data_IF_006129084145
#
_entry.id   IF_006129084145
#
_cell.length_a   1.000
_cell.length_b   1.000
_cell.length_c   1.000
_cell.angle_alpha   90.00
_cell.angle_beta   90.00
_cell.angle_gamma   90.00
#
_symmetry.space_group_name_H-M   'P 1'
#
loop_
_entity.id
_entity.type
_entity.pdbx_description
1 polymer ?
#
# COMPACT_ATOMS: atom_id res chain seq x y z
N UNK A 1 -10.48 -15.70 -39.89
CA UNK A 1 -11.50 -14.55 -39.56
C UNK A 1 -10.85 -13.48 -38.59
N UNK A 2 -10.53 -12.59 -39.61
CA UNK A 2 -10.73 -11.17 -39.70
C UNK A 2 -11.24 -10.42 -38.29
N UNK A 3 -9.73 -9.79 -37.99
CA UNK A 3 -9.95 -8.36 -37.14
C UNK A 3 -11.24 -7.13 -37.00
N UNK A 4 -11.22 -6.83 -35.89
CA UNK A 4 -12.06 -5.79 -36.17
C UNK A 4 -11.50 -4.58 -34.73
N UNK A 5 -10.78 -3.78 -35.14
CA UNK A 5 -10.08 -2.81 -34.68
C UNK A 5 -11.43 -1.58 -34.26
N UNK A 6 -11.63 -1.35 -33.24
CA UNK A 6 -12.51 0.06 -32.87
C UNK A 6 -11.31 1.16 -32.15
N UNK A 7 -11.39 2.38 -33.17
CA UNK A 7 -11.00 3.30 -33.24
C UNK A 7 -11.70 4.01 -32.37
N UNK A 8 -11.99 5.05 -31.89
CA UNK A 8 -13.20 5.78 -31.00
C UNK A 8 -12.34 7.37 -30.77
N UNK A 9 -12.34 7.86 -31.66
CA UNK A 9 -12.18 9.61 -31.33
C UNK A 9 -12.99 10.45 -32.46
N UNK A 10 -14.09 10.88 -31.85
CA UNK A 10 -14.37 11.87 -32.96
C UNK A 10 -15.79 12.64 -32.36
N UNK A 11 -15.82 14.23 -31.71
CA UNK A 11 -16.23 14.84 -31.73
C UNK A 11 -17.99 15.33 -31.55
N UNK A 12 -18.38 16.02 -30.42
CA UNK A 12 -19.91 16.08 -30.56
C UNK A 12 -19.74 17.63 -29.93
N UNK A 13 -19.89 18.38 -30.73
CA UNK A 13 -20.01 20.25 -30.47
C UNK A 13 -21.44 20.33 -30.45
N UNK A 14 -22.28 20.89 -29.84
CA UNK A 14 -24.11 21.54 -29.88
C UNK A 14 -24.14 21.57 -28.30
N UNK A 15 -24.13 23.27 -28.42
CA UNK A 15 -25.37 24.24 -27.94
C UNK A 15 -25.65 23.84 -26.36
N UNK A 16 -24.71 24.65 -25.32
CA UNK A 16 -25.99 25.57 -24.33
C UNK A 16 -25.27 26.70 -23.81
N UNK A 17 -26.94 27.31 -23.56
CA UNK A 17 -26.57 29.04 -23.78
C UNK A 17 -26.43 29.90 -22.52
N UNK A 18 -25.32 30.97 -22.83
CA UNK A 18 -24.86 31.72 -21.79
C UNK A 18 -26.12 32.13 -20.70
N UNK A 19 -26.16 31.63 -19.52
CA UNK A 19 -27.07 31.67 -18.54
C UNK A 19 -26.64 33.06 -17.50
N UNK A 20 -26.87 34.53 -17.84
CA UNK A 20 -26.93 35.61 -17.35
C UNK A 20 -26.55 35.34 -15.66
N UNK A 21 -25.31 35.47 -14.89
CA UNK A 21 -25.33 35.11 -13.45
C UNK A 21 -25.29 36.51 -12.71
N UNK A 22 -26.08 36.79 -12.00
CA UNK A 22 -25.99 38.15 -11.46
C UNK A 22 -24.79 38.69 -10.50
N UNK A 23 -24.05 40.04 -10.47
CA UNK A 23 -22.84 40.15 -9.81
C UNK A 23 -23.26 40.07 -8.53
N UNK A 24 -22.39 39.48 -7.59
CA UNK A 24 -22.08 39.62 -6.05
C UNK A 24 -21.53 40.88 -5.81
N UNK A 25 -22.16 41.39 -4.71
CA UNK A 25 -21.93 42.48 -4.28
C UNK A 25 -20.68 42.63 -3.77
N UNK A 26 -20.16 43.75 -4.07
CA UNK A 26 -18.33 43.81 -3.49
C UNK A 26 -18.35 44.68 -2.24
N UNK A 27 -17.85 43.72 -1.68
CA UNK A 27 -17.17 43.83 -0.42
C UNK A 27 -16.20 44.77 -0.48
N UNK A 28 -15.82 45.48 0.51
CA UNK A 28 -14.57 46.48 0.60
C UNK A 28 -13.19 45.75 0.66
N UNK A 29 -12.24 45.69 0.05
CA UNK A 29 -10.90 45.24 0.36
C UNK A 29 -10.36 45.54 1.51
N UNK A 30 -10.23 44.53 2.43
CA UNK A 30 -9.05 45.30 3.60
C UNK A 30 -7.73 45.38 2.83
N UNK A 31 -7.80 47.07 3.82
CA UNK A 31 -6.21 47.99 2.79
C UNK A 31 -5.03 47.25 3.23
N UNK A 32 -4.32 46.86 1.78
CA UNK A 32 -2.95 46.12 2.03
C UNK A 32 -1.87 46.49 3.22
N UNK A 33 -0.88 45.10 4.03
CA UNK A 33 -0.33 45.83 4.63
C UNK A 33 0.54 46.34 4.41
N UNK A 34 1.47 47.26 5.34
CA UNK A 34 2.62 47.87 5.22
C UNK A 34 4.20 47.21 4.59
N UNK A 35 4.66 47.37 3.69
CA UNK A 35 6.12 46.58 3.53
C UNK A 35 6.78 46.79 4.34
N UNK A 36 7.53 45.54 5.37
CA UNK A 36 8.55 46.05 5.57
C UNK A 36 8.87 45.47 7.20
N UNK A 37 7.48 44.43 7.62
CA UNK A 37 8.28 43.89 8.80
C UNK A 37 8.11 42.37 8.81
N UNK A 38 9.20 42.05 9.48
CA UNK A 38 9.30 40.18 8.75
C UNK A 38 8.41 39.88 9.91
N UNK A 39 7.51 38.63 9.37
CA UNK A 39 6.42 38.29 9.98
C UNK A 39 7.24 37.18 10.70
N UNK A 40 7.00 37.04 12.17
CA UNK A 40 7.72 35.79 12.89
C UNK A 40 6.37 35.24 12.48
N UNK A 41 7.69 33.68 11.84
CA UNK A 41 7.08 32.34 12.13
C UNK A 41 6.88 32.09 13.06
N UNK A 42 5.29 31.72 13.37
CA UNK A 42 4.60 31.38 14.77
C UNK A 42 5.77 29.94 14.79
N UNK A 43 6.12 29.69 15.93
CA UNK A 43 6.89 28.34 16.22
C UNK A 43 5.99 27.25 15.94
N UNK A 44 6.23 26.58 14.81
CA UNK A 44 5.77 25.19 14.42
C UNK A 44 5.20 24.51 16.08
N UNK A 45 4.39 24.25 16.66
CA UNK A 45 3.98 23.65 17.95
C UNK A 45 4.70 22.23 17.65
N UNK A 46 5.40 21.37 18.30
CA UNK A 46 5.66 19.84 18.37
C UNK A 46 4.65 19.53 18.38
N UNK A 47 4.59 18.93 17.29
CA UNK A 47 3.25 17.87 16.69
C UNK A 47 4.36 16.11 17.32
N UNK A 48 3.86 16.27 18.41
CA UNK A 48 4.60 15.19 19.24
C UNK A 48 3.94 13.60 18.34
N UNK A 49 4.83 12.65 18.64
CA UNK A 49 4.40 11.43 17.71
C UNK A 49 2.89 11.16 17.83
N UNK A 50 2.57 10.90 16.68
CA UNK A 50 1.37 10.12 16.86
C UNK A 50 1.63 8.83 17.46
N UNK A 51 1.46 8.67 19.09
CA UNK A 51 1.35 7.12 19.51
C UNK A 51 0.21 7.04 18.62
N UNK A 52 0.46 5.70 18.25
CA UNK A 52 -0.34 4.77 17.59
C UNK A 52 -2.15 4.74 18.26
N UNK A 53 -2.88 5.78 17.84
CA UNK A 53 -3.93 5.78 18.26
C UNK A 53 -4.47 3.81 18.86
N UNK A 54 -4.44 3.33 20.18
CA UNK A 54 -4.78 1.96 20.74
C UNK A 54 -5.81 1.42 19.90
N UNK A 55 -7.15 2.36 19.73
CA UNK A 55 -8.13 1.78 19.14
C UNK A 55 -7.86 0.96 18.12
N UNK A 56 -7.01 1.25 17.37
CA UNK A 56 -6.36 0.16 16.03
C UNK A 56 -5.36 -0.83 16.67
N UNK A 57 -5.03 -1.98 16.52
CA UNK A 57 -4.18 -2.95 16.83
C UNK A 57 -3.04 -3.13 16.07
N UNK A 58 -2.75 -2.47 14.77
CA UNK A 58 -1.32 -2.46 13.96
C UNK A 58 -1.30 -1.16 13.53
N UNK A 59 -0.01 -0.39 13.64
CA UNK A 59 0.42 0.84 12.73
C UNK A 59 0.87 0.30 11.53
N UNK A 60 -0.10 1.05 10.66
CA UNK A 60 0.48 1.28 9.53
C UNK A 60 1.81 1.81 9.96
N UNK A 61 3.07 1.97 8.75
CA UNK A 61 3.55 2.80 8.50
C UNK A 61 2.98 3.98 8.15
N UNK A 62 3.36 5.41 8.58
CA UNK A 62 2.60 6.28 8.24
C UNK A 62 2.31 6.72 6.53
N UNK A 63 1.24 6.78 6.18
CA UNK A 63 1.25 6.81 4.87
C UNK A 63 1.61 8.07 4.03
N UNK A 64 2.10 8.02 3.12
CA UNK A 64 2.53 9.54 1.90
C UNK A 64 2.19 10.30 2.39
N UNK A 65 2.67 11.50 3.12
CA UNK A 65 2.59 12.80 3.21
C UNK A 65 3.80 13.77 3.06
N UNK A 66 3.78 14.68 2.06
CA UNK A 66 4.45 15.63 1.38
C UNK A 66 5.56 15.69 1.71
N UNK A 67 6.59 15.12 1.34
CA UNK A 67 8.37 15.38 2.36
C UNK A 67 8.78 16.34 1.16
N UNK A 68 7.72 17.52 1.22
CA UNK A 68 8.06 19.12 1.05
C UNK A 68 8.64 19.96 1.85
N UNK A 69 9.69 19.74 2.33
CA UNK A 69 9.79 21.50 3.02
C UNK A 69 10.69 20.87 4.35
N UNK A 70 11.09 19.89 4.89
CA UNK A 70 11.90 19.82 6.32
C UNK A 70 12.90 18.48 5.73
N UNK A 71 14.16 17.99 6.67
CA UNK A 71 15.15 17.19 6.97
C UNK A 71 14.15 16.21 8.10
N UNK A 72 13.55 15.23 7.95
CA UNK A 72 13.22 14.49 8.67
C UNK A 72 13.91 14.34 10.28
N UNK A 73 13.27 14.43 10.83
CA UNK A 73 14.02 14.33 12.38
C UNK A 73 13.41 13.10 12.85
N UNK A 74 14.39 11.99 13.92
CA UNK A 74 13.86 11.05 14.41
C UNK A 74 14.83 10.61 15.57
N UNK A 75 13.61 10.43 16.80
CA UNK A 75 13.91 9.82 18.04
C UNK A 75 14.97 8.27 18.09
N UNK A 76 16.06 8.21 18.61
CA UNK A 76 16.01 7.19 18.92
C UNK A 76 17.03 6.95 20.06
N UNK A 77 16.45 5.96 21.15
CA UNK A 77 17.04 5.86 22.48
C UNK A 77 16.96 7.58 22.82
N UNK A 78 15.89 8.25 22.71
CA UNK A 78 15.96 9.34 23.21
C UNK A 78 16.72 10.52 22.75
N UNK A 79 17.87 10.17 22.13
CA UNK A 79 18.16 11.46 21.16
C UNK A 79 17.76 11.62 19.79
N UNK A 80 17.38 13.28 19.53
CA UNK A 80 16.91 13.60 18.57
C UNK A 80 17.96 13.18 17.56
N UNK A 81 17.99 12.83 16.36
CA UNK A 81 18.69 12.50 14.95
C UNK A 81 18.25 13.79 13.77
N UNK A 82 19.06 14.02 12.81
CA UNK A 82 18.46 14.54 11.96
C UNK A 82 18.81 13.78 10.66
N UNK A 83 17.67 13.05 9.57
CA UNK A 83 17.67 12.46 8.25
C UNK A 83 17.80 13.30 7.43
N UNK A 84 18.83 12.92 6.73
CA UNK A 84 19.37 13.22 5.31
C UNK A 84 18.55 11.76 3.91
N UNK A 85 17.78 12.27 3.20
CA UNK A 85 17.62 11.43 1.95
C UNK A 85 18.08 12.62 0.42
N UNK A 86 18.77 11.88 -0.08
CA UNK A 86 19.11 12.70 -1.14
C UNK A 86 19.39 11.40 -3.01
N UNK A 87 18.87 11.68 -4.04
CA UNK A 87 18.85 11.10 -4.78
C UNK A 87 19.92 11.78 -5.95
N UNK A 88 20.59 11.14 -7.06
CA UNK A 88 21.42 11.40 -7.80
C UNK A 88 21.24 10.75 -9.06
N UNK A 89 21.02 10.56 -10.03
CA UNK A 89 20.72 9.96 -11.35
C UNK A 89 22.36 10.38 -12.11
N UNK A 90 22.80 9.07 -12.13
CA UNK A 90 24.28 9.20 -12.92
C UNK A 90 24.26 9.25 -14.02
N UNK A 91 23.84 10.15 -14.48
CA UNK A 91 23.88 10.09 -16.42
C UNK A 91 24.92 9.28 -17.12
N UNK A 92 26.31 9.36 -16.75
CA UNK A 92 27.39 8.34 -17.09
C UNK A 92 27.28 7.36 -17.29
N UNK A 93 26.65 6.80 -16.71
CA UNK A 93 26.31 5.02 -16.25
C UNK A 93 25.18 4.61 -16.62
N UNK A 94 24.57 3.95 -18.19
CA UNK A 94 23.59 3.40 -18.22
C UNK A 94 23.60 2.16 -18.13
N UNK A 95 21.99 1.78 -17.78
CA UNK A 95 21.57 0.76 -17.09
C UNK A 95 21.34 -0.02 -18.89
N UNK A 96 20.99 -1.45 -19.10
CA UNK A 96 20.66 -2.34 -20.27
C UNK A 96 19.92 -3.65 -19.58
N UNK A 97 18.86 -3.75 -19.95
CA UNK A 97 17.95 -4.64 -20.63
C UNK A 97 18.18 -5.17 -21.68
N UNK A 98 17.95 -6.48 -22.19
CA UNK A 98 17.86 -6.76 -23.33
C UNK A 98 16.63 -8.20 -22.88
N UNK A 99 15.45 -8.44 -23.78
CA UNK A 99 14.88 -9.13 -23.28
C UNK A 99 15.59 -10.32 -23.95
N UNK A 100 15.24 -11.60 -23.88
CA UNK A 100 15.73 -12.86 -24.61
C UNK A 100 14.63 -13.41 -25.90
N UNK A 101 15.29 -13.57 -26.87
CA UNK A 101 13.87 -13.36 -27.83
C UNK A 101 13.24 -15.27 -27.68
N UNK A 102 13.71 -15.99 -26.63
CA UNK A 102 13.43 -17.27 -26.35
C UNK A 102 12.10 -17.52 -24.84
N UNK A 103 12.46 -15.78 -24.58
CA UNK A 103 11.65 -15.54 -23.11
C UNK A 103 10.12 -15.20 -23.83
N UNK A 104 8.71 -15.81 -24.11
CA UNK A 104 7.86 -16.07 -24.48
C UNK A 104 7.38 -14.65 -24.39
N UNK A 105 6.24 -13.83 -24.77
CA UNK A 105 4.68 -12.98 -25.52
C UNK A 105 4.57 -13.47 -23.55
N UNK A 106 4.90 -12.96 -22.24
CA UNK A 106 3.72 -13.24 -20.96
C UNK A 106 4.24 -12.04 -20.29
N UNK A 107 4.27 -10.42 -20.56
CA UNK A 107 4.33 -9.93 -19.09
C UNK A 107 5.13 -8.80 -19.49
N UNK A 108 6.28 -8.27 -20.75
CA UNK A 108 6.68 -7.17 -20.76
C UNK A 108 5.68 -5.75 -20.52
N UNK A 109 5.49 -5.39 -19.41
CA UNK A 109 5.36 -4.27 -19.29
C UNK A 109 5.80 -3.07 -20.18
N UNK A 110 5.57 -3.05 -21.61
CA UNK A 110 6.32 -2.42 -22.82
C UNK A 110 5.79 -1.09 -22.99
N UNK A 111 6.30 0.07 -21.75
CA UNK A 111 6.56 1.13 -21.79
C UNK A 111 7.03 1.97 -22.33
N UNK A 112 6.20 2.24 -23.94
CA UNK A 112 7.72 3.36 -24.71
C UNK A 112 7.83 1.97 -25.65
N UNK A 113 8.92 2.80 -26.82
CA UNK A 113 9.33 2.13 -28.35
C UNK A 113 10.70 1.18 -27.82
N UNK A 114 10.82 1.07 -26.70
CA UNK A 114 11.63 -0.48 -26.38
C UNK A 114 10.57 -1.96 -26.86
N UNK A 115 9.40 -1.32 -27.03
CA UNK A 115 8.59 -2.84 -27.77
C UNK A 115 9.33 -2.98 -29.19
N UNK A 116 9.69 -2.47 -29.72
CA UNK A 116 9.98 -2.21 -31.23
C UNK A 116 11.54 -3.27 -31.25
N UNK A 117 12.66 -2.84 -29.75
CA UNK A 117 13.68 -3.53 -30.39
C UNK A 117 14.11 -4.29 -29.02
N UNK A 118 13.15 -4.85 -28.45
CA UNK A 118 13.27 -5.90 -27.00
C UNK A 118 14.59 -5.22 -26.04
N UNK A 119 14.93 -3.83 -26.24
CA UNK A 119 16.05 -3.36 -25.71
C UNK A 119 15.69 -2.51 -24.98
N UNK A 120 15.56 -2.37 -23.28
CA UNK A 120 15.07 -1.05 -22.55
C UNK A 120 16.22 -0.60 -22.18
N UNK A 121 16.52 0.89 -21.91
CA UNK A 121 18.02 1.15 -21.25
C UNK A 121 17.00 2.17 -20.25
N UNK A 122 18.14 2.83 -19.16
CA UNK A 122 17.63 3.79 -18.27
C UNK A 122 19.00 4.22 -17.86
N UNK A 123 19.15 5.12 -16.78
CA UNK A 123 20.39 5.56 -16.04
C UNK A 123 20.83 5.07 -14.65
N UNK A 124 21.18 4.94 -14.03
CA UNK A 124 21.96 4.10 -12.79
C UNK A 124 21.05 5.72 -12.00
N UNK A 125 21.01 5.24 -10.68
CA UNK A 125 20.72 6.04 -9.61
C UNK A 125 21.28 6.25 -8.33
N UNK A 126 21.82 7.02 -7.68
CA UNK A 126 22.09 6.76 -6.26
C UNK A 126 21.49 7.66 -5.24
N UNK A 127 21.18 6.43 -4.26
CA UNK A 127 20.68 6.94 -3.00
C UNK A 127 21.12 7.15 -2.09
N UNK A 128 21.09 8.14 -1.14
CA UNK A 128 22.11 8.35 -0.62
C UNK A 128 21.21 9.10 0.70
N UNK A 129 21.54 8.25 2.13
CA UNK A 129 20.73 8.23 3.23
C UNK A 129 21.79 8.58 4.37
N UNK A 130 22.07 9.73 5.01
CA UNK A 130 22.64 10.37 6.28
C UNK A 130 21.88 10.59 7.38
N UNK A 131 22.35 9.92 8.83
CA UNK A 131 22.17 10.09 10.02
C UNK A 131 22.64 11.30 10.61
N UNK A 132 22.22 11.74 11.18
CA UNK A 132 22.84 13.15 11.49
C UNK A 132 23.29 13.29 13.29
N UNK A 133 23.85 13.79 13.83
CA UNK A 133 24.31 13.87 15.53
C UNK A 133 23.45 15.31 15.82
N UNK A 134 23.07 15.10 16.59
CA UNK A 134 22.83 16.76 17.39
C UNK A 134 23.91 17.84 16.68
N UNK A 135 24.89 17.33 16.70
CA UNK A 135 25.92 18.41 16.78
C UNK A 135 26.02 18.18 14.83
N UNK A 136 25.01 17.81 14.32
CA UNK A 136 25.65 17.97 12.95
C UNK A 136 26.54 17.00 12.34
N UNK A 137 27.46 16.23 12.83
CA UNK A 137 28.43 15.46 12.25
C UNK A 137 27.49 14.19 11.95
N UNK A 138 27.91 12.96 11.12
CA UNK A 138 27.34 11.93 10.53
C UNK A 138 27.37 11.04 11.47
N UNK A 139 26.93 10.09 12.03
CA UNK A 139 26.45 9.03 12.63
C UNK A 139 26.56 8.01 11.38
N UNK A 140 26.20 7.97 10.26
CA UNK A 140 26.38 6.93 8.96
C UNK A 140 26.02 7.58 7.91
N UNK A 141 26.54 7.42 6.75
CA UNK A 141 26.61 7.90 5.22
C UNK A 141 26.24 6.29 5.09
N UNK A 142 25.25 6.20 4.26
CA UNK A 142 24.90 5.21 3.21
C UNK A 142 24.16 5.00 1.84
N UNK A 143 24.97 4.33 0.99
CA UNK A 143 24.33 4.63 -0.65
C UNK A 143 23.91 3.17 -1.05
N UNK A 144 23.19 3.61 -1.88
CA UNK A 144 22.46 2.33 -2.67
C UNK A 144 22.45 2.69 -3.99
N UNK A 145 22.54 1.67 -4.77
CA UNK A 145 22.21 2.03 -6.51
C UNK A 145 21.06 1.84 -7.26
N UNK A 146 20.23 1.82 -7.98
CA UNK A 146 19.03 1.40 -8.14
C UNK A 146 19.48 -0.14 -9.47
N UNK A 147 20.14 0.15 -9.79
CA UNK A 147 20.62 -1.74 -10.50
C UNK A 147 20.65 -2.57 -8.91
N UNK A 148 20.89 -2.17 -7.75
CA UNK A 148 20.49 -3.25 -6.46
C UNK A 148 19.59 -3.84 -6.01
N UNK A 149 18.72 -3.44 -6.57
CA UNK A 149 16.84 -3.36 -6.96
C UNK A 149 16.34 -4.41 -7.99
N UNK A 150 17.54 -4.79 -8.58
CA UNK A 150 16.58 -5.36 -10.25
C UNK A 150 16.32 -6.82 -9.49
N UNK A 151 16.94 -7.68 -8.33
CA UNK A 151 16.76 -9.07 -7.60
C UNK A 151 15.48 -9.08 -6.82
N UNK A 152 14.52 -7.75 -6.46
CA UNK A 152 13.61 -7.31 -5.96
C UNK A 152 12.66 -7.13 -6.96
N UNK A 153 12.48 -6.47 -8.01
CA UNK A 153 11.55 -5.67 -8.91
C UNK A 153 11.57 -5.83 -9.87
N UNK A 154 12.86 -7.22 -10.23
CA UNK A 154 12.81 -7.40 -12.04
C UNK A 154 13.70 -6.62 -12.54
N UNK A 155 14.58 -6.96 -14.03
CA UNK A 155 15.58 -6.28 -13.90
C UNK A 155 15.17 -5.30 -14.72
N UNK A 156 14.19 -5.70 -16.15
CA UNK A 156 13.31 -4.60 -16.70
C UNK A 156 13.11 -3.42 -16.07
N UNK A 157 12.59 -3.64 -14.95
CA UNK A 157 11.93 -2.63 -14.42
C UNK A 157 13.02 -1.66 -13.58
N UNK A 158 14.14 -2.48 -12.72
CA UNK A 158 14.90 -1.50 -12.18
C UNK A 158 15.72 -0.94 -13.30
N UNK A 159 15.76 -1.42 -14.78
CA UNK A 159 16.18 -0.17 -15.48
C UNK A 159 15.46 1.26 -16.19
N UNK A 160 14.24 0.80 -16.33
CA UNK A 160 13.43 1.97 -16.92
C UNK A 160 12.80 2.85 -15.75
N UNK A 161 13.00 2.25 -14.80
CA UNK A 161 12.29 3.08 -13.59
C UNK A 161 12.56 4.88 -12.89
N UNK A 162 12.14 5.45 -13.06
CA UNK A 162 12.34 6.66 -12.71
C UNK A 162 12.66 7.28 -11.11
N UNK A 163 13.60 8.03 -11.15
CA UNK A 163 14.41 7.91 -9.61
C UNK A 163 13.23 8.85 -8.58
N UNK A 164 13.13 8.17 -7.78
CA UNK A 164 12.07 8.83 -6.99
C UNK A 164 12.65 8.94 -5.72
N UNK A 165 12.38 10.06 -4.62
CA UNK A 165 13.36 10.14 -3.45
C UNK A 165 12.86 9.28 -2.54
N UNK A 166 13.91 8.45 -1.69
CA UNK A 166 13.41 7.64 -0.29
C UNK A 166 12.47 8.64 0.56
N UNK A 167 11.68 7.83 0.74
CA UNK A 167 10.60 8.22 1.67
C UNK A 167 10.76 7.70 3.13
N UNK A 168 10.88 8.42 4.45
CA UNK A 168 11.17 7.78 5.68
C UNK A 168 9.76 7.58 6.12
N UNK A 169 9.85 6.06 6.18
CA UNK A 169 8.43 5.92 7.08
C UNK A 169 8.23 5.48 8.43
N UNK A 170 9.88 5.58 8.98
CA UNK A 170 10.08 5.61 10.79
C UNK A 170 10.91 4.84 11.13
N UNK A 171 11.19 4.82 12.81
CA UNK A 171 12.18 4.43 13.42
C UNK A 171 11.68 2.92 13.90
N UNK A 172 12.21 1.63 14.06
CA UNK A 172 11.62 0.84 14.16
C UNK A 172 12.41 -0.30 15.16
N UNK A 173 11.90 0.10 16.88
CA UNK A 173 13.06 0.08 17.66
C UNK A 173 13.41 -1.78 17.24
N UNK A 174 12.18 -2.15 17.49
CA UNK A 174 12.69 -3.68 17.73
C UNK A 174 13.35 -4.24 16.99
N UNK A 175 13.90 -4.03 15.48
CA UNK A 175 14.57 -4.00 14.74
C UNK A 175 15.62 -3.39 14.26
N UNK A 176 15.88 -2.98 15.50
CA UNK A 176 16.86 -1.85 15.41
C UNK A 176 16.79 -0.52 14.06
N UNK A 177 15.77 -0.47 13.46
CA UNK A 177 16.36 -0.34 12.41
C UNK A 177 15.16 1.07 11.60
N UNK A 178 15.88 1.48 10.57
CA UNK A 178 15.38 2.63 10.18
C UNK A 178 14.50 2.16 8.61
N UNK A 179 13.31 2.68 8.48
CA UNK A 179 12.31 2.09 7.16
C UNK A 179 12.02 3.14 6.37
N UNK A 180 12.43 2.99 4.96
CA UNK A 180 12.64 3.59 3.95
C UNK A 180 11.25 2.71 2.87
N UNK A 181 10.39 4.10 2.30
CA UNK A 181 9.90 3.33 0.62
C UNK A 181 10.59 3.72 -0.13
N UNK A 182 11.12 3.25 -1.09
CA UNK A 182 11.33 3.59 -2.94
C UNK A 182 10.51 3.28 -3.75
N UNK A 183 9.98 3.83 -4.66
CA UNK A 183 8.96 4.33 -5.72
C UNK A 183 9.32 3.57 -7.04
N UNK A 184 9.63 3.03 -7.66
CA UNK A 184 9.85 2.77 -9.02
C UNK A 184 9.30 2.45 -10.04
N UNK A 185 8.79 2.98 -10.24
CA UNK A 185 7.59 3.82 -11.78
C UNK A 185 8.45 4.12 -12.86
N UNK A 186 8.49 3.02 -14.13
CA UNK A 186 8.56 4.00 -15.37
C UNK A 186 7.84 5.31 -15.92
N UNK A 187 8.59 5.96 -16.29
CA UNK A 187 8.03 7.17 -16.91
C UNK A 187 6.38 6.97 -17.37
N UNK A 188 5.48 8.51 -16.66
CA UNK A 188 4.36 8.01 -17.13
C UNK A 188 3.59 6.89 -17.17
N UNK A 189 3.75 6.15 -16.40
CA UNK A 189 3.42 4.64 -15.91
C UNK A 189 2.98 4.42 -14.56
N UNK A 190 1.76 3.90 -14.34
CA UNK A 190 1.36 3.29 -13.55
C UNK A 190 2.04 1.62 -12.99
N UNK A 191 2.50 1.29 -13.70
CA UNK A 191 2.95 -0.31 -14.26
C UNK A 191 4.11 -0.06 -13.39
N UNK A 192 4.48 -0.45 -11.48
CA UNK A 192 5.63 -0.35 -11.05
C UNK A 192 5.43 -0.44 -9.42
N UNK A 193 6.02 -0.44 -8.20
CA UNK A 193 5.88 -0.62 -6.93
C UNK A 193 6.44 -0.39 -5.90
N UNK A 194 6.74 -0.67 -4.85
CA UNK A 194 7.10 -0.14 -3.67
C UNK A 194 8.17 -0.59 -3.03
N UNK A 195 9.62 -0.12 -3.25
CA UNK A 195 10.89 -1.38 -2.32
C UNK A 195 10.64 -0.54 -0.80
N UNK A 196 10.65 -1.71 0.26
CA UNK A 196 10.92 -1.60 1.53
C UNK A 196 12.80 -1.52 1.68
N UNK A 197 12.67 -0.78 2.15
CA UNK A 197 14.43 -0.60 2.96
C UNK A 197 14.90 -0.12 4.38
N UNK A 198 15.76 -1.60 5.07
CA UNK A 198 15.58 -1.17 6.27
C UNK A 198 17.42 -1.01 6.43
N UNK A 199 17.43 -0.09 7.15
CA UNK A 199 18.54 0.09 8.03
C UNK A 199 19.25 0.37 9.35
N UNK A 200 20.39 0.05 9.49
CA UNK A 200 20.27 -0.52 10.81
C UNK A 200 20.44 1.18 11.50
N UNK A 201 20.06 1.43 12.56
CA UNK A 201 19.62 2.71 12.98
C UNK A 201 21.11 3.54 13.73
N UNK A 202 21.74 2.69 13.88
CA UNK A 202 23.72 3.15 13.82
C UNK A 202 24.50 3.25 13.14
N UNK A 203 24.38 2.47 12.15
CA UNK A 203 25.24 1.58 11.21
C UNK A 203 25.29 2.23 9.61
N UNK A 204 23.77 1.83 9.43
CA UNK A 204 23.65 1.89 8.17
C UNK A 204 23.81 1.18 7.23
N UNK A 205 24.02 0.05 7.70
CA UNK A 205 23.90 -1.61 7.35
C UNK A 205 22.59 -1.70 7.14
N UNK A 206 22.91 -2.48 5.57
CA UNK A 206 21.10 -2.57 5.34
C UNK A 206 20.57 -4.28 5.40
N UNK A 207 20.00 -4.11 6.67
CA UNK A 207 19.22 -5.01 7.30
C UNK A 207 18.71 -5.53 5.72
N UNK A 208 17.83 -5.20 5.45
CA UNK A 208 16.35 -5.59 4.61
C UNK A 208 16.10 -4.49 3.15
N UNK A 209 16.13 -5.45 1.81
CA UNK A 209 15.93 -4.18 0.64
C UNK A 209 14.98 -5.30 0.47
N UNK A 210 13.51 -5.11 -0.48
CA UNK A 210 12.75 -5.86 -0.62
C UNK A 210 11.54 -5.42 -1.14
N UNK A 211 10.67 -6.11 -2.10
CA UNK A 211 9.31 -5.61 -2.67
C UNK A 211 8.44 -5.12 -1.42
N UNK A 212 7.69 -4.06 -1.28
CA UNK A 212 7.00 -3.96 -0.13
C UNK A 212 5.49 -4.09 -0.81
N UNK A 213 5.09 -3.57 -2.07
CA UNK A 213 3.95 -3.77 -2.65
C UNK A 213 4.06 -3.43 -4.02
N UNK A 214 3.20 -3.42 -4.74
CA UNK A 214 3.16 -4.25 -6.38
C UNK A 214 1.74 -3.40 -7.41
N UNK A 215 1.97 -2.14 -7.94
CA UNK A 215 0.97 -1.67 -8.58
C UNK A 215 0.45 -2.93 -9.43
N UNK A 216 -0.98 -2.95 -9.84
CA UNK A 216 -1.57 -3.91 -10.28
C UNK A 216 -1.25 -5.38 -9.63
N UNK A 217 -1.13 -5.02 -8.10
CA UNK A 217 -0.91 -6.61 -7.45
C UNK A 217 -1.59 -6.45 -5.92
N UNK A 218 -0.90 -7.03 -5.03
CA UNK A 218 -1.35 -6.61 -3.93
C UNK A 218 -0.59 -5.29 -3.11
N UNK A 219 -2.02 -4.65 -2.74
CA UNK A 219 -1.43 -3.03 -2.83
C UNK A 219 -1.39 -3.06 -1.04
N UNK A 220 -1.75 -4.25 -0.55
CA UNK A 220 -1.84 -3.90 1.32
C UNK A 220 -0.35 -3.02 1.99
N UNK A 221 -0.98 -1.99 2.90
CA UNK A 221 0.28 -1.14 2.90
C UNK A 221 0.90 -2.07 3.81
N UNK A 222 2.67 -1.63 4.09
CA UNK A 222 3.10 -2.28 5.38
C UNK A 222 2.60 -2.20 6.64
N UNK A 223 2.71 -3.33 7.17
CA UNK A 223 1.80 -3.16 8.66
C UNK A 223 3.06 -3.83 10.21
N UNK A 224 2.98 -3.17 10.64
CA UNK A 224 3.67 -3.33 12.14
C UNK A 224 2.87 -4.05 13.15
N UNK A 225 3.29 -4.98 13.71
CA UNK A 225 2.90 -5.53 14.72
C UNK A 225 2.81 -4.70 15.87
N UNK A 226 1.79 -5.10 17.05
CA UNK A 226 1.26 -4.43 18.23
C UNK A 226 3.05 -4.35 19.18
N UNK A 227 3.54 -5.60 18.88
CA UNK A 227 4.93 -5.31 19.70
C UNK A 227 6.28 -5.08 18.95
N UNK A 228 6.05 -4.40 17.65
CA UNK A 228 6.97 -3.99 16.77
C UNK A 228 7.76 -5.12 16.60
N UNK A 229 7.72 -6.51 16.47
CA UNK A 229 8.47 -7.18 16.32
C UNK A 229 8.29 -8.33 14.86
N UNK A 230 7.31 -7.73 14.52
CA UNK A 230 6.72 -8.50 13.10
C UNK A 230 6.41 -7.66 11.95
N UNK A 231 6.98 -7.11 11.01
CA UNK A 231 6.52 -6.25 9.78
C UNK A 231 6.04 -7.33 8.68
N UNK A 232 4.87 -6.98 8.16
CA UNK A 232 4.27 -7.49 6.85
C UNK A 232 4.08 -7.05 5.71
N UNK A 233 4.19 -7.23 4.91
CA UNK A 233 4.45 -6.23 3.68
C UNK A 233 3.25 -7.14 2.68
N UNK A 234 3.10 -6.86 1.34
CA UNK A 234 2.41 -7.37 0.30
C UNK A 234 2.75 -8.87 0.42
N UNK A 235 4.75 -9.20 0.50
CA UNK A 235 5.35 -10.31 -0.10
C UNK A 235 5.62 -10.82 0.65
N UNK A 236 5.94 -10.31 1.97
CA UNK A 236 6.65 -11.34 2.86
C UNK A 236 6.16 -11.11 4.26
N UNK A 237 6.97 -11.37 5.13
CA UNK A 237 6.70 -11.17 6.58
C UNK A 237 8.15 -11.20 7.42
N UNK A 238 8.67 -10.19 7.73
CA UNK A 238 9.47 -9.69 8.67
C UNK A 238 9.65 -9.81 10.13
N UNK A 239 10.74 -10.55 10.56
CA UNK A 239 10.74 -10.65 11.88
C UNK A 239 11.73 -10.10 12.31
N UNK A 240 11.62 -9.49 13.66
CA UNK A 240 12.84 -8.75 14.46
C UNK A 240 14.22 -9.30 14.48
N UNK A 241 14.15 -10.65 14.32
CA UNK A 241 15.22 -11.48 15.17
C UNK A 241 16.25 -11.61 13.43
N UNK A 242 15.83 -11.05 12.23
CA UNK A 242 15.99 -11.33 11.30
C UNK A 242 15.76 -12.25 10.19
N UNK A 243 14.89 -12.80 10.63
CA UNK A 243 14.30 -14.24 9.85
C UNK A 243 12.98 -13.68 8.89
N UNK A 244 12.80 -14.14 7.49
CA UNK A 244 11.99 -13.63 6.33
C UNK A 244 11.32 -14.43 5.95
N UNK A 245 9.79 -14.20 5.92
CA UNK A 245 9.05 -15.00 5.18
C UNK A 245 8.53 -15.26 4.11
N UNK A 246 8.62 -16.05 3.01
CA UNK A 246 7.98 -14.88 1.99
C UNK A 246 6.77 -15.55 1.95
N UNK A 247 5.56 -14.87 1.26
CA UNK A 247 4.36 -15.17 1.08
C UNK A 247 4.12 -15.82 0.06
N UNK A 248 3.77 -17.15 -0.05
CA UNK A 248 4.17 -17.91 -1.12
C UNK A 248 2.96 -17.80 -2.54
N UNK A 249 3.29 -17.56 -3.49
CA UNK A 249 2.93 -17.28 -4.81
C UNK A 249 2.53 -18.57 -5.60
N UNK A 250 2.67 -19.65 -4.71
CA UNK A 250 2.74 -21.03 -5.43
C UNK A 250 1.19 -21.58 -5.14
N UNK A 251 1.34 -22.50 -6.54
CA UNK A 251 0.24 -23.13 -7.24
C UNK A 251 -1.04 -21.73 -8.45
N UNK A 252 -0.31 -20.66 -9.05
CA UNK A 252 -0.89 -20.13 -9.77
C UNK A 252 -1.73 -19.31 -9.84
N UNK A 253 -1.61 -18.64 -8.51
CA UNK A 253 -1.98 -17.58 -7.66
C UNK A 253 -1.25 -16.55 -7.64
N UNK A 254 -2.05 -15.37 -7.19
CA UNK A 254 -1.29 -14.12 -6.72
C UNK A 254 -2.13 -13.61 -5.42
N UNK A 255 -1.42 -13.49 -4.73
CA UNK A 255 -1.03 -12.59 -3.38
C UNK A 255 -2.12 -11.14 -4.13
N UNK A 256 -2.73 -11.11 -3.33
CA UNK A 256 -4.28 -9.98 -3.78
C UNK A 256 -4.40 -8.94 -2.40
N UNK A 257 -4.35 -9.69 -1.34
CA UNK A 257 -4.27 -8.73 0.20
C UNK A 257 -3.37 -9.73 1.21
N UNK A 258 -2.86 -8.49 1.42
CA UNK A 258 -2.54 -9.14 2.93
C UNK A 258 -2.97 -8.41 4.52
N UNK A 259 -3.27 -9.08 5.58
CA UNK A 259 -3.75 -8.60 6.68
C UNK A 259 -2.97 -9.28 8.00
N UNK A 260 -2.55 -8.42 8.85
CA UNK A 260 -1.75 -8.85 10.29
C UNK A 260 -3.22 -8.72 11.23
N UNK A 261 -3.36 -10.10 11.15
CA UNK A 261 -4.74 -10.63 12.50
C UNK A 261 -4.36 -10.16 13.63
N UNK A 262 -3.53 -10.82 14.03
CA UNK A 262 -2.45 -10.66 15.49
C UNK A 262 -1.17 -11.00 15.29
N UNK A 263 -0.29 -10.44 16.10
CA UNK A 263 0.93 -10.72 16.54
C UNK A 263 1.98 -11.86 16.17
N UNK A 264 0.42 -13.42 15.88
CA UNK A 264 1.04 -14.37 15.51
C UNK A 264 0.59 -14.84 14.44
N UNK A 265 -0.46 -14.37 13.16
CA UNK A 265 -1.14 -15.06 12.15
C UNK A 265 -1.51 -13.78 11.37
N UNK A 266 -1.08 -14.12 9.96
CA UNK A 266 -1.31 -13.27 8.47
C UNK A 266 -2.54 -14.18 7.78
N UNK A 267 -3.44 -13.20 7.52
CA UNK A 267 -4.15 -13.45 6.31
C UNK A 267 -4.01 -12.64 4.95
N UNK A 268 -3.75 -14.07 4.20
CA UNK A 268 -3.77 -13.70 3.19
C UNK A 268 -4.72 -14.17 2.12
N UNK A 269 -5.05 -13.20 1.25
CA UNK A 269 -5.77 -13.59 -0.09
C UNK A 269 -5.04 -13.33 -1.39
N UNK A 270 -6.16 -14.45 -2.30
CA UNK A 270 -5.30 -14.87 -3.16
C UNK A 270 -6.64 -14.11 -4.62
N UNK A 271 -6.05 -13.44 -5.96
CA UNK A 271 -6.47 -14.21 -7.10
C UNK A 271 -6.06 -14.90 -8.25
N UNK A 272 -6.71 -15.68 -8.87
CA UNK A 272 -6.17 -16.43 -10.02
C UNK A 272 -5.02 -15.82 -10.61
N UNK A 273 -4.19 -16.23 -10.81
CA UNK A 273 -3.00 -15.79 -11.51
C UNK A 273 -3.07 -16.09 -13.05
N UNK A 274 -1.96 -15.26 -13.74
CA UNK A 274 -1.74 -16.15 -15.08
C UNK A 274 -0.73 -17.03 -15.33
N UNK A 275 -1.42 -17.65 -16.79
CA UNK A 275 -0.26 -19.09 -17.34
C UNK A 275 0.84 -18.24 -18.07
N UNK A 276 2.07 -18.45 -18.85
CA UNK A 276 3.12 -17.56 -19.29
C UNK A 276 2.28 -17.36 -20.51
N UNK A 277 1.30 -17.41 -20.93
CA UNK A 277 0.65 -17.16 -22.24
C UNK A 277 -0.48 -15.85 -22.03
N UNK A 278 -0.49 -14.89 -20.49
CA UNK A 278 -1.50 -14.36 -19.81
C UNK A 278 -2.14 -14.45 -20.04
N UNK A 279 -2.61 -15.91 -20.40
CA UNK A 279 -4.43 -16.43 -19.80
C UNK A 279 -4.44 -16.52 -18.34
N UNK A 280 -5.69 -15.63 -17.76
CA UNK A 280 -5.49 -16.16 -16.43
C UNK A 280 -6.04 -17.07 -16.34
N UNK A 281 -5.89 -18.36 -14.99
CA UNK A 281 -5.73 -19.07 -14.25
C UNK A 281 -6.91 -19.50 -13.64
N UNK A 282 -7.70 -20.57 -13.59
CA UNK A 282 -8.82 -20.77 -12.27
C UNK A 282 -8.51 -20.95 -11.00
N UNK A 283 -8.90 -20.16 -10.25
CA UNK A 283 -8.55 -20.36 -8.97
C UNK A 283 -9.64 -21.75 -8.56
N UNK A 284 -9.04 -22.63 -7.92
CA UNK A 284 -9.12 -23.98 -7.57
C UNK A 284 -9.28 -23.96 -5.97
N UNK A 285 -10.81 -23.93 -5.09
CA UNK A 285 -10.62 -24.03 -3.85
C UNK A 285 -10.73 -22.97 -2.74
N UNK A 286 -10.08 -22.92 -2.27
CA UNK A 286 -9.94 -22.02 -0.99
C UNK A 286 -9.27 -20.64 -1.93
N UNK A 287 -9.87 -19.36 -1.76
CA UNK A 287 -8.69 -17.98 -2.15
C UNK A 287 -8.15 -17.43 -0.79
N UNK A 288 -8.42 -17.51 0.22
CA UNK A 288 -7.71 -16.65 1.42
C UNK A 288 -7.58 -18.22 2.78
N UNK A 289 -6.14 -17.21 3.09
CA UNK A 289 -5.34 -18.56 3.82
C UNK A 289 -4.90 -17.69 5.26
N UNK A 290 -5.12 -18.33 6.54
CA UNK A 290 -4.61 -18.25 7.65
C UNK A 290 -3.67 -18.91 7.70
N UNK A 291 -2.50 -17.97 8.24
CA UNK A 291 -0.82 -17.98 8.14
C UNK A 291 -0.26 -17.73 9.62
N UNK A 292 0.93 -19.02 10.25
CA UNK A 292 1.47 -18.15 11.28
C UNK A 292 2.84 -17.23 10.74
N UNK A 293 3.19 -16.72 11.06
CA UNK A 293 4.89 -15.91 11.28
C UNK A 293 6.03 -16.55 10.08
N UNK A 294 5.67 -18.07 10.17
CA UNK A 294 6.30 -18.72 9.59
C UNK A 294 6.15 -19.14 8.13
N UNK A 295 4.87 -19.02 7.92
CA UNK A 295 4.07 -19.58 6.20
C UNK A 295 3.25 -20.47 6.41
N UNK A 296 3.33 -21.36 7.66
CA UNK A 296 2.87 -22.49 7.78
C UNK A 296 1.01 -22.10 8.01
N UNK A 297 0.53 -22.40 6.86
CA UNK A 297 -1.06 -22.67 7.12
C UNK A 297 -1.75 -23.20 8.19
N UNK A 298 -2.48 -22.30 8.76
CA UNK A 298 -3.56 -22.51 9.94
C UNK A 298 -4.87 -22.93 9.36
N UNK A 299 -5.46 -22.19 8.60
CA UNK A 299 -7.45 -22.47 8.27
C UNK A 299 -7.42 -21.80 6.48
N UNK A 300 -8.33 -22.48 5.78
CA UNK A 300 -8.12 -21.65 4.65
C UNK A 300 -9.58 -21.69 4.04
N UNK A 301 -10.11 -20.42 3.54
CA UNK A 301 -11.57 -20.10 3.50
C UNK A 301 -11.82 -19.64 1.94
N UNK A 302 -13.09 -19.58 1.50
CA UNK A 302 -13.59 -19.40 0.23
C UNK A 302 -13.88 -17.49 0.30
N UNK A 303 -13.64 -16.82 0.40
CA UNK A 303 -13.74 -14.79 0.98
C UNK A 303 -13.36 -13.97 -0.30
N UNK A 304 -14.25 -13.70 -1.11
CA UNK A 304 -13.75 -12.55 -2.21
C UNK A 304 -13.80 -11.68 -2.18
N UNK A 305 -12.91 -10.66 -0.64
CA UNK A 305 -12.80 -9.58 -0.04
C UNK A 305 -11.70 -8.96 -0.65
N UNK A 306 -11.70 -8.82 -1.74
CA UNK A 306 -10.61 -8.34 -2.50
C UNK A 306 -10.63 -7.70 -3.76
N UNK A 307 -11.11 -6.41 -3.64
CA UNK A 307 -11.50 -5.82 -5.12
C UNK A 307 -10.38 -5.03 -6.00
N UNK A 308 -10.75 -5.18 -7.25
CA UNK A 308 -9.44 -4.98 -8.29
C UNK A 308 -9.95 -3.50 -9.22
N UNK A 309 -8.99 -2.77 -9.28
CA UNK A 309 -8.68 -1.45 -10.12
C UNK A 309 -7.81 -1.46 -10.50
N UNK A 310 -6.73 -0.43 -10.30
CA UNK A 310 -5.24 0.04 -10.11
C UNK A 310 -4.23 -1.16 -9.49
N UNK A 311 -5.15 -2.06 -8.90
CA UNK A 311 -4.36 -2.89 -7.71
C UNK A 311 -5.28 -4.04 -7.13
N UNK A 312 -4.89 -4.63 -6.19
CA UNK A 312 -5.89 -5.43 -5.13
C UNK A 312 -5.53 -4.75 -3.79
N UNK A 313 -6.99 -4.61 -3.37
CA UNK A 313 -7.39 -3.81 -1.91
C UNK A 313 -8.02 -4.65 -1.48
N UNK A 314 -7.46 -5.40 -0.37
CA UNK A 314 -8.29 -6.21 0.78
C UNK A 314 -9.53 -5.26 1.42
N UNK A 315 -10.75 -5.20 1.32
CA UNK A 315 -11.80 -4.81 1.82
C UNK A 315 -11.97 -4.97 3.39
N UNK A 316 -11.04 -4.65 4.25
CA UNK A 316 -10.65 -5.37 5.72
C UNK A 316 -11.42 -3.98 6.65
N UNK A 317 -12.08 -4.12 7.98
CA UNK A 317 -12.27 -2.97 8.81
C UNK A 317 -12.11 -3.98 10.11
N UNK A 318 -11.32 -3.28 10.90
CA UNK A 318 -11.11 -3.90 12.44
C UNK A 318 -11.84 -3.07 13.81
N UNK A 319 -12.58 -3.77 14.02
CA UNK A 319 -13.55 -3.41 15.22
C UNK A 319 -12.56 -3.66 16.70
N UNK A 320 -12.47 -2.76 18.00
CA UNK A 320 -11.75 -2.75 18.43
C UNK A 320 -12.75 -3.47 19.87
N UNK A 321 -14.07 -3.13 19.57
CA UNK A 321 -14.84 -3.48 20.48
C UNK A 321 -15.01 -4.91 20.91
N UNK A 322 -15.21 -5.42 19.39
CA UNK A 322 -15.49 -7.23 19.02
C UNK A 322 -14.07 -8.27 19.12
N UNK A 323 -12.91 -6.81 18.96
CA UNK A 323 -11.39 -7.23 18.76
C UNK A 323 -11.78 -8.10 17.55
N UNK A 324 -12.11 -8.03 16.46
CA UNK A 324 -12.22 -8.70 15.34
C UNK A 324 -12.25 -7.73 13.75
N UNK A 325 -11.33 -8.57 12.55
CA UNK A 325 -11.28 -8.07 11.55
C UNK A 325 -12.87 -8.59 10.50
N UNK A 326 -13.19 -7.32 9.99
CA UNK A 326 -14.60 -7.80 9.27
C UNK A 326 -14.22 -7.83 7.57
N UNK A 327 -14.06 -8.73 6.88
CA UNK A 327 -14.00 -8.66 5.28
C UNK A 327 -15.18 -8.92 5.17
N UNK A 328 -15.39 -7.73 3.79
CA UNK A 328 -16.59 -8.21 3.20
C UNK A 328 -16.38 -8.67 2.07
N UNK A 329 -16.86 -9.68 1.19
CA UNK A 329 -17.19 -10.28 -0.06
C UNK A 329 -18.27 -9.83 -0.54
N UNK A 330 -18.00 -9.08 -1.62
CA UNK A 330 -19.26 -8.08 -2.09
C UNK A 330 -19.49 -9.01 -3.53
N UNK A 331 -19.16 -9.91 -4.07
CA UNK A 331 -19.14 -10.95 -5.43
C UNK A 331 -20.35 -12.03 -4.49
N UNK A 332 -19.95 -12.32 -3.51
CA UNK A 332 -20.76 -13.48 -2.97
C UNK A 332 -21.63 -13.01 -2.12
N UNK A 333 -22.06 -11.67 -1.98
CA UNK A 333 -22.64 -11.08 -0.43
C UNK A 333 -22.19 -12.08 0.60
N UNK A 334 -21.12 -11.61 1.08
CA UNK A 334 -20.51 -12.72 2.37
C UNK A 334 -19.75 -11.58 3.73
N UNK A 335 -19.62 -12.12 4.62
CA UNK A 335 -18.73 -10.82 5.38
C UNK A 335 -17.77 -12.27 6.36
N UNK A 336 -16.87 -12.12 6.20
CA UNK A 336 -15.73 -13.03 6.74
C UNK A 336 -15.61 -12.12 8.08
N UNK A 337 -15.73 -12.61 9.06
CA UNK A 337 -14.99 -12.07 10.33
C UNK A 337 -14.52 -13.58 11.19
N UNK A 338 -13.00 -12.25 11.82
CA UNK A 338 -12.02 -13.38 12.28
C UNK A 338 -11.26 -12.44 13.65
N UNK A 339 -11.84 -13.53 14.76
CA UNK A 339 -11.22 -12.87 15.85
C UNK A 339 -9.76 -12.57 16.48
N UNK A 340 -9.32 -11.54 16.50
CA UNK A 340 -8.00 -11.42 16.86
C UNK A 340 -7.38 -12.61 17.48
N UNK A 341 -8.18 -12.70 18.91
CA UNK A 341 -7.16 -14.17 19.53
C UNK A 341 -7.47 -15.12 19.82
N UNK A 342 -8.65 -15.52 18.31
CA UNK A 342 -8.36 -17.08 17.79
C UNK A 342 -8.68 -16.81 16.15
N UNK A 343 -8.02 -16.61 15.42
CA UNK A 343 -8.00 -16.81 13.90
C UNK A 343 -8.66 -17.57 13.23
N UNK A 344 -8.42 -18.78 13.87
CA UNK A 344 -8.89 -20.23 13.25
C UNK A 344 -10.38 -20.80 13.60
N UNK A 345 -10.77 -19.44 14.26
CA UNK A 345 -12.60 -19.79 15.06
C UNK A 345 -13.07 -18.83 13.84
N UNK A 346 -12.50 -18.09 12.75
CA UNK A 346 -12.89 -17.31 11.80
C UNK A 346 -14.36 -18.00 11.13
N UNK A 347 -15.29 -16.92 11.02
CA UNK A 347 -16.78 -17.57 10.27
C UNK A 347 -16.91 -16.62 8.60
N UNK A 348 -17.34 -17.29 8.10
CA UNK A 348 -18.00 -16.76 6.77
C UNK A 348 -19.08 -16.37 6.79
N UNK A 349 -20.08 -15.20 7.03
CA UNK A 349 -21.61 -15.20 6.81
C UNK A 349 -21.90 -14.66 5.47
N UNK A 350 -23.25 -15.85 5.18
CA UNK A 350 -24.02 -15.43 3.99
C UNK A 350 -24.69 -13.75 4.43
N UNK A 351 -24.70 -12.89 3.80
CA UNK A 351 -25.45 -11.50 4.26
C UNK A 351 -27.18 -11.77 3.81
N UNK A 352 -27.43 -12.77 3.03
CA UNK A 352 -28.83 -13.24 2.88
C UNK A 352 -29.26 -14.09 4.09
N UNK A 353 -28.96 -14.39 5.05
CA UNK A 353 -28.93 -15.15 6.54
C UNK A 353 -28.66 -13.78 7.18
N UNK A 354 -28.04 -12.80 7.07
CA UNK A 354 -28.16 -12.02 8.57
C UNK A 354 -29.30 -10.99 7.86
N UNK A 355 -29.64 -10.16 9.51
CA UNK A 355 -31.04 -9.45 9.57
C UNK A 355 -30.58 -8.03 8.51
N UNK A 356 -31.81 -7.51 8.52
CA UNK A 356 -31.48 -6.20 7.17
C UNK A 356 -31.57 -5.09 8.43
N UNK A 357 -30.90 -4.21 8.33
CA UNK A 357 -30.72 -2.98 9.20
C UNK A 357 -32.17 -2.37 8.98
N UNK A 358 -33.06 -2.00 9.95
CA UNK A 358 -34.07 -1.36 10.22
C UNK A 358 -33.93 -0.17 11.23
N UNK A 359 -33.76 1.34 11.23
CA UNK A 359 -33.84 2.54 12.21
C UNK A 359 -34.58 1.98 13.32
N UNK A 360 -33.91 2.28 14.45
CA UNK A 360 -32.85 2.51 15.16
C UNK A 360 -31.93 1.45 14.92
N UNK A 361 -30.09 2.42 14.95
CA UNK A 361 -29.20 1.62 15.42
C UNK A 361 -29.39 1.35 16.91
N UNK A 362 -29.01 0.08 17.90
CA UNK A 362 -28.97 -0.17 19.47
C UNK A 362 -28.12 0.39 19.75
N UNK A 363 -28.16 0.52 20.98
CA UNK A 363 -26.69 0.82 22.37
C UNK A 363 -25.80 0.28 21.95
N UNK A 364 -25.29 -0.81 21.78
CA UNK A 364 -24.52 -1.79 21.75
C UNK A 364 -24.02 -2.16 20.32
N UNK A 365 -24.99 -1.53 19.43
CA UNK A 365 -23.99 -1.67 18.15
C UNK A 365 -23.08 -1.06 17.19
N UNK A 366 -21.90 -1.24 16.78
CA UNK A 366 -21.11 -0.24 16.78
C UNK A 366 -21.23 -0.47 14.78
N UNK A 367 -21.05 0.81 14.22
CA UNK A 367 -21.58 0.62 12.73
C UNK A 367 -20.08 1.01 11.99
N UNK A 368 -19.81 -0.07 11.01
CA UNK A 368 -18.51 0.03 9.97
C UNK A 368 -19.27 -0.10 9.07
N UNK A 369 -18.79 0.92 8.07
CA UNK A 369 -18.84 0.88 6.20
C UNK A 369 -18.13 0.77 5.26
N UNK A 370 -18.42 0.23 3.91
CA UNK A 370 -17.36 -0.69 2.88
C UNK A 370 -18.20 0.08 1.75
N UNK A 371 -17.10 0.88 1.02
CA UNK A 371 -17.44 1.01 -0.22
C UNK A 371 -16.70 0.62 -1.18
N UNK A 372 -16.73 -0.06 -2.16
CA UNK A 372 -15.87 -0.63 -3.43
C UNK A 372 -15.99 0.17 -4.73
N UNK A 373 -14.91 -0.29 -5.61
CA UNK A 373 -14.95 0.64 -6.70
C UNK A 373 -16.18 0.20 -7.52
N UNK A 374 -17.05 -0.60 -7.58
CA UNK A 374 -18.30 -0.38 -8.02
C UNK A 374 -19.40 0.18 -7.49
N UNK A 375 -18.69 0.81 -6.69
CA UNK A 375 -19.52 1.84 -6.08
C UNK A 375 -20.64 1.59 -5.07
N UNK A 376 -20.48 -0.07 -4.63
CA UNK A 376 -21.30 -0.41 -3.34
C UNK A 376 -20.93 -0.39 -2.03
N UNK A 377 -22.19 0.03 -1.70
CA UNK A 377 -22.00 0.72 -0.10
C UNK A 377 -22.48 -0.02 0.21
N UNK A 378 -21.69 -0.96 1.64
CA UNK A 378 -22.17 -1.79 2.65
C UNK A 378 -22.07 -1.51 4.13
N UNK A 379 -23.45 -0.95 4.49
CA UNK A 379 -23.31 -0.57 6.07
C UNK A 379 -23.02 -1.28 7.32
N UNK A 380 -22.45 -2.69 8.23
CA UNK A 380 -23.04 -3.18 9.21
C UNK A 380 -23.16 -2.70 10.34
N UNK A 381 -23.72 -3.26 10.89
CA UNK A 381 -24.54 -3.14 12.54
C UNK A 381 -23.87 -4.07 13.71
N UNK A 382 -22.92 -3.81 14.18
CA UNK A 382 -22.09 -5.38 14.81
C UNK A 382 -22.41 -5.02 16.26
N UNK A 383 -23.46 -6.05 16.85
CA UNK A 383 -23.41 -5.86 18.34
C UNK A 383 -22.70 -6.19 19.10
N UNK A 384 -21.76 -5.58 19.77
CA UNK A 384 -20.80 -6.23 20.64
C UNK A 384 -20.44 -7.13 22.03
N UNK A 385 -21.81 -7.53 21.88
CA UNK A 385 -22.41 -8.32 23.22
C UNK A 385 -22.96 -9.80 22.55
N UNK A 386 -23.56 -9.81 21.95
CA UNK A 386 -24.16 -10.62 21.10
C UNK A 386 -23.32 -10.91 19.87
N UNK A 387 -22.46 -10.29 19.23
CA UNK A 387 -22.00 -10.60 18.38
C UNK A 387 -22.83 -11.42 16.76
N UNK A 388 -24.25 -10.45 16.66
CA UNK A 388 -25.59 -10.52 16.15
C UNK A 388 -24.91 -9.33 14.89
N UNK A 389 -25.26 -9.22 13.89
CA UNK A 389 -25.08 -8.66 12.52
C UNK A 389 -26.43 -8.15 11.86
N UNK A 390 -26.34 -7.15 11.84
CA UNK A 390 -27.47 -6.41 11.05
C UNK A 390 -26.49 -6.12 10.06
N UNK A 391 -27.06 -5.79 8.82
CA UNK A 391 -26.51 -4.98 7.44
C UNK A 391 -27.27 -3.92 6.39
N UNK A 392 -26.73 -3.34 5.56
CA UNK A 392 -27.58 -2.33 4.88
C UNK A 392 -26.43 -2.43 3.10
N UNK A 393 -27.13 -3.02 2.37
CA UNK A 393 -26.64 -2.86 0.88
C UNK A 393 -27.22 -1.94 0.05
N UNK A 394 -26.39 -1.00 -0.46
CA UNK A 394 -26.91 0.07 -1.68
C UNK A 394 -26.05 -0.43 -2.66
N UNK A 395 -26.67 -1.30 -3.96
CA UNK A 395 -25.71 -1.28 -5.23
C UNK A 395 -26.28 -0.57 -5.96
N UNK A 396 -25.74 0.42 -7.20
CA UNK A 396 -25.67 1.04 -8.19
C UNK A 396 -26.15 0.45 -9.13
N UNK A 397 -26.92 0.38 -9.91
CA UNK A 397 -27.43 0.25 -11.15
C UNK A 397 -26.48 0.74 -12.35
N UNK A 398 -26.14 -0.16 -13.07
CA UNK A 398 -25.49 0.34 -14.15
C UNK A 398 -25.97 -0.08 -15.43
#
# INVERSE_FOLDING_TARGET
MRHCFFLFALLWLAGCDPKTTSQPESSPLPPPPPPGMPVAAVPARPRGLALADTAAPYTTLPGFGDTVQAPSQVRINGTLYRLETTILTDSARTLRYTESPTAQPGGSMSVGDSAQTGTATGFEVLYRFRLLRPNGQPLFVRELRKSSFAAAMGQELAVIAEANAPVFSGYLPAFNALAFEISLYPPDSDAGGELLVLLHATTGRVLYQGLARWTGGCNSPAVLSNDGRTLLTSTEILQANGHVTKIDNKAKREVAGTLLVNNQTVLVAYMPGYDNTGTRLPLQGPNAELMDLNGRKLAAFKLESVDGGLGYQMLSKYVGQTRSHYLFDETNGRLGVFPAQNPVSARVLALSQQPVFRAPQRPAEVRIDFTTETGTQATFYIDTVSGGIRHRLYRPAY
#
